data_IF_282748020912
#
_entry.id   IF_282748020912
#
_cell.length_a   1.000
_cell.length_b   1.000
_cell.length_c   1.000
_cell.angle_alpha   90.00
_cell.angle_beta   90.00
_cell.angle_gamma   90.00
#
_symmetry.space_group_name_H-M   'P 1'
#
loop_
_entity.id
_entity.type
_entity.pdbx_description
1 polymer ?
#
# COMPACT_ATOMS: atom_id res chain seq x y z
N UNK A 1 -5.85 14.08 -15.44
CA UNK A 1 -4.79 13.93 -13.93
C UNK A 1 -3.73 13.14 -14.43
N UNK A 2 -2.95 13.58 -13.29
CA UNK A 2 -1.50 12.66 -13.21
C UNK A 2 -1.86 11.66 -12.41
N UNK A 3 -1.60 9.94 -12.54
CA UNK A 3 -1.43 8.91 -11.50
C UNK A 3 -0.74 9.39 -10.45
N UNK A 4 -0.96 9.13 -9.05
CA UNK A 4 -0.30 9.02 -7.81
C UNK A 4 1.05 7.94 -7.69
N UNK A 5 0.24 6.47 -7.87
CA UNK A 5 1.21 5.34 -7.98
C UNK A 5 1.27 4.63 -8.95
N UNK A 6 2.24 4.04 -9.41
CA UNK A 6 2.29 2.92 -9.99
C UNK A 6 2.77 1.78 -9.14
N UNK A 7 1.54 0.59 -9.55
CA UNK A 7 1.28 -0.64 -8.81
C UNK A 7 2.07 -1.72 -9.92
N UNK A 8 2.14 -2.51 -9.38
CA UNK A 8 3.08 -4.06 -9.74
C UNK A 8 2.38 -5.64 -8.64
N UNK A 9 1.60 -6.19 -9.31
CA UNK A 9 0.76 -6.88 -8.42
C UNK A 9 1.60 -8.50 -9.47
N UNK A 10 1.96 -8.99 -8.57
CA UNK A 10 2.70 -10.30 -8.59
C UNK A 10 1.33 -11.80 -8.71
N UNK A 11 1.68 -13.00 -9.41
CA UNK A 11 1.39 -14.15 -9.78
C UNK A 11 0.36 -14.58 -7.84
N UNK A 12 1.16 -14.12 -7.03
CA UNK A 12 1.41 -14.15 -5.64
C UNK A 12 0.15 -13.50 -4.94
N UNK A 13 -0.32 -12.66 -5.32
CA UNK A 13 -0.75 -11.54 -4.82
C UNK A 13 -0.31 -10.13 -4.59
N UNK A 14 0.96 -10.21 -4.14
CA UNK A 14 1.95 -9.40 -3.69
C UNK A 14 2.18 -8.17 -4.36
N UNK A 15 1.04 -7.25 -3.73
CA UNK A 15 0.76 -5.78 -4.32
C UNK A 15 1.94 -4.26 -3.85
N UNK A 16 2.52 -3.73 -4.86
CA UNK A 16 3.72 -3.19 -4.59
C UNK A 16 3.37 -1.66 -5.17
N UNK A 17 3.51 -0.65 -4.65
CA UNK A 17 3.51 0.61 -5.17
C UNK A 17 4.67 1.48 -5.14
N UNK A 18 4.97 2.47 -6.61
CA UNK A 18 6.17 3.59 -6.24
C UNK A 18 5.15 4.58 -6.66
N UNK A 19 5.90 5.69 -5.91
CA UNK A 19 5.37 6.59 -6.34
C UNK A 19 5.60 7.06 -7.53
N UNK A 20 4.36 7.38 -8.57
CA UNK A 20 4.58 7.85 -10.13
C UNK A 20 5.20 8.90 -10.16
N UNK A 21 6.14 8.95 -11.35
CA UNK A 21 6.99 9.96 -12.13
C UNK A 21 7.31 9.76 -13.39
N UNK A 22 7.55 10.73 -13.94
CA UNK A 22 7.85 10.75 -15.30
C UNK A 22 8.17 9.74 -16.12
N UNK A 23 9.91 9.58 -15.79
CA UNK A 23 10.59 8.58 -16.06
C UNK A 23 10.20 7.04 -15.82
N UNK A 24 8.70 7.10 -15.68
CA UNK A 24 8.12 6.00 -15.18
C UNK A 24 7.39 5.89 -16.81
N UNK A 25 6.83 6.81 -17.53
CA UNK A 25 5.81 6.80 -18.60
C UNK A 25 6.82 5.72 -19.71
N UNK A 26 6.08 4.83 -20.53
CA UNK A 26 6.20 3.83 -20.84
C UNK A 26 6.84 3.88 -22.55
N UNK A 27 7.94 4.16 -23.03
CA UNK A 27 8.00 4.58 -24.43
C UNK A 27 9.15 3.28 -24.55
N UNK A 28 8.98 3.20 -26.06
CA UNK A 28 10.30 2.04 -27.07
C UNK A 28 10.73 1.10 -26.12
N UNK A 29 12.27 0.81 -26.08
CA UNK A 29 12.58 -0.59 -25.36
C UNK A 29 11.85 -0.92 -24.15
N UNK A 30 11.80 0.17 -23.21
CA UNK A 30 11.09 -0.29 -21.89
C UNK A 30 9.98 -0.94 -22.31
N UNK A 31 9.40 -0.55 -23.33
CA UNK A 31 7.82 -1.58 -23.46
C UNK A 31 8.01 -2.74 -23.53
N UNK A 32 9.46 -3.55 -24.44
CA UNK A 32 9.73 -4.84 -24.63
C UNK A 32 9.64 -5.50 -22.63
N UNK A 33 10.02 -5.15 -21.84
CA UNK A 33 10.60 -4.89 -20.78
C UNK A 33 9.19 -5.52 -20.25
N UNK A 34 7.75 -4.51 -20.33
CA UNK A 34 7.06 -4.47 -19.62
C UNK A 34 5.99 -6.09 -20.06
N UNK A 35 5.84 -5.95 -21.75
CA UNK A 35 5.89 -7.60 -22.06
C UNK A 35 6.34 -9.14 -21.70
N UNK A 36 7.64 -8.54 -21.24
CA UNK A 36 8.19 -9.91 -20.76
C UNK A 36 7.37 -9.76 -18.95
N UNK A 37 7.35 -8.85 -18.41
CA UNK A 37 6.67 -8.93 -17.05
C UNK A 37 5.38 -9.26 -16.81
N UNK A 38 4.11 -9.21 -18.16
CA UNK A 38 3.24 -9.64 -18.46
C UNK A 38 3.29 -10.56 -18.84
N UNK A 39 3.81 -11.29 -19.20
CA UNK A 39 3.89 -12.89 -19.71
C UNK A 39 4.60 -13.69 -18.52
N UNK A 40 5.38 -12.92 -17.64
CA UNK A 40 6.23 -13.75 -16.34
C UNK A 40 4.38 -13.89 -15.13
N UNK A 41 3.41 -12.92 -15.81
CA UNK A 41 2.13 -13.27 -14.95
C UNK A 41 2.26 -11.88 -13.71
N UNK A 42 2.91 -10.85 -14.54
CA UNK A 42 2.69 -9.68 -13.26
C UNK A 42 2.07 -8.72 -14.10
N UNK A 43 1.00 -7.86 -13.34
CA UNK A 43 0.17 -6.96 -13.82
C UNK A 43 0.64 -5.56 -13.13
N UNK A 44 0.97 -4.57 -13.96
CA UNK A 44 0.79 -3.02 -13.39
C UNK A 44 0.29 -2.56 -14.23
N UNK A 45 -0.57 -1.55 -13.22
CA UNK A 45 -1.11 -0.52 -13.67
C UNK A 45 -0.81 0.81 -13.12
N UNK A 46 -1.01 2.40 -13.76
CA UNK A 46 -0.98 3.58 -13.05
C UNK A 46 -2.48 3.71 -12.48
N UNK A 47 -2.12 4.35 -10.99
CA UNK A 47 -3.29 4.36 -10.00
C UNK A 47 -3.22 5.89 -9.82
N UNK A 48 -4.78 6.37 -10.10
CA UNK A 48 -5.24 7.65 -9.97
C UNK A 48 -5.82 7.39 -8.73
N UNK A 49 -5.51 8.35 -7.49
CA UNK A 49 -6.65 8.73 -5.97
C UNK A 49 -7.42 10.09 -6.07
N UNK A 50 -8.87 9.50 -6.07
CA UNK A 50 -9.54 10.56 -5.61
C UNK A 50 -9.58 10.71 -4.42
N UNK A 51 -10.27 12.08 -3.80
CA UNK A 51 -10.05 12.13 -2.00
C UNK A 51 -11.22 13.12 -2.19
N UNK A 52 -12.11 12.86 -0.89
CA UNK A 52 -12.99 13.77 -1.10
C UNK A 52 -12.96 15.37 -0.80
N UNK A 53 -13.90 16.14 -1.83
CA UNK A 53 -13.17 17.15 -1.87
C UNK A 53 -14.61 18.01 -0.73
N UNK A 54 -15.17 17.65 0.20
CA UNK A 54 -15.58 18.26 1.22
C UNK A 54 -14.99 18.73 2.28
N UNK A 55 -13.65 18.70 2.06
CA UNK A 55 -12.67 18.96 3.26
C UNK A 55 -11.96 20.15 3.03
N UNK A 56 -11.75 21.24 3.52
CA UNK A 56 -11.09 22.46 2.96
C UNK A 56 -9.87 21.92 2.50
N UNK A 57 -8.78 21.65 3.02
CA UNK A 57 -7.71 20.88 3.33
C UNK A 57 -7.51 19.43 3.02
N UNK A 58 -7.09 20.03 1.18
CA UNK A 58 -7.35 18.35 0.41
C UNK A 58 -6.11 17.46 1.14
N UNK A 59 -5.28 17.96 1.81
CA UNK A 59 -4.07 16.67 2.62
C UNK A 59 -4.55 16.27 3.46
N UNK A 60 -6.06 16.27 3.84
CA UNK A 60 -6.56 16.24 5.26
C UNK A 60 -7.85 15.22 4.92
N UNK A 61 -8.09 15.22 3.55
CA UNK A 61 -8.93 14.27 2.76
C UNK A 61 -8.96 12.83 2.41
N UNK A 62 -9.60 11.99 3.28
CA UNK A 62 -9.37 10.88 3.23
C UNK A 62 -9.86 10.29 1.51
N UNK A 63 -9.12 8.82 1.44
CA UNK A 63 -8.86 8.69 0.03
C UNK A 63 -10.41 7.92 -0.20
N UNK A 64 -11.00 8.21 -1.59
CA UNK A 64 -12.03 7.87 -1.41
C UNK A 64 -12.58 6.61 -2.92
N UNK A 65 -11.86 6.97 -3.94
CA UNK A 65 -11.45 5.98 -5.08
C UNK A 65 -10.37 5.88 -5.54
N UNK A 66 -10.43 4.80 -6.59
CA UNK A 66 -9.00 4.79 -6.82
C UNK A 66 -9.50 4.26 -8.43
N UNK A 67 -8.62 4.88 -9.11
CA UNK A 67 -9.07 5.18 -10.61
C UNK A 67 -7.11 4.09 -11.23
N UNK A 68 -7.72 3.35 -12.20
CA UNK A 68 -6.87 1.98 -12.67
C UNK A 68 -6.53 1.93 -13.99
N UNK A 69 -5.44 2.66 -14.59
CA UNK A 69 -4.82 2.47 -15.64
C UNK A 69 -3.92 1.37 -16.30
N UNK A 70 -4.71 0.20 -17.06
CA UNK A 70 -3.46 -0.94 -16.79
C UNK A 70 -2.35 -0.48 -17.93
N UNK A 71 -0.76 -1.08 -17.29
CA UNK A 71 0.21 -0.68 -18.30
C UNK A 71 0.40 -2.24 -19.20
N UNK A 72 -0.16 -3.20 -18.56
CA UNK A 72 0.22 -4.55 -18.79
C UNK A 72 -1.39 -5.40 -18.87
N UNK A 73 -1.12 -6.21 -19.29
CA UNK A 73 -1.92 -7.29 -18.95
C UNK A 73 -3.25 -7.15 -17.52
N UNK A 74 -3.72 -7.14 -17.59
CA UNK A 74 -4.56 -7.10 -16.23
C UNK A 74 -5.67 -8.24 -15.96
N UNK A 75 -5.27 -9.37 -15.38
CA UNK A 75 -6.65 -10.55 -15.12
C UNK A 75 -6.90 -10.38 -14.01
N UNK A 76 -8.16 -11.05 -13.75
CA UNK A 76 -9.07 -11.02 -12.90
C UNK A 76 -8.02 -11.43 -11.02
N UNK A 77 -7.18 -12.15 -11.25
CA UNK A 77 -6.75 -12.50 -10.06
C UNK A 77 -6.35 -10.80 -9.76
N UNK A 78 -5.17 -9.81 -10.55
CA UNK A 78 -4.71 -8.86 -10.20
C UNK A 78 -6.02 -7.94 -9.41
N UNK A 79 -7.04 -7.86 -10.52
CA UNK A 79 -8.34 -7.55 -9.50
C UNK A 79 -8.46 -7.81 -8.20
N UNK A 80 -9.02 -9.27 -7.66
CA UNK A 80 -8.86 -9.49 -6.35
C UNK A 80 -8.03 -8.81 -5.32
N UNK A 81 -6.58 -9.05 -5.94
CA UNK A 81 -5.82 -8.94 -4.84
C UNK A 81 -5.65 -7.21 -4.59
N UNK A 82 -6.05 -6.53 -5.62
CA UNK A 82 -5.76 -4.62 -5.90
C UNK A 82 -7.48 -4.17 -5.04
N UNK A 83 -8.64 -5.26 -4.83
CA UNK A 83 -9.86 -4.84 -4.31
C UNK A 83 -9.83 -5.20 -2.72
N UNK A 84 -8.85 -6.15 -2.69
CA UNK A 84 -8.95 -6.84 -0.95
C UNK A 84 -7.85 -5.52 -0.41
N UNK A 85 -6.66 -5.52 -1.30
CA UNK A 85 -5.65 -4.16 -0.36
C UNK A 85 -6.16 -2.94 -0.56
N UNK A 86 -7.05 -2.46 -1.54
CA UNK A 86 -7.83 -1.06 -0.98
C UNK A 86 -8.91 -1.19 -0.64
N UNK A 87 -9.69 -2.13 -0.18
CA UNK A 87 -10.69 -2.20 0.81
C UNK A 87 -10.02 -2.55 2.74
N UNK A 88 -8.63 -2.24 2.41
CA UNK A 88 -7.83 -2.85 3.65
C UNK A 88 -7.54 -0.91 3.91
N UNK A 89 -7.26 -0.06 3.04
CA UNK A 89 -6.82 0.73 3.00
C UNK A 89 -7.85 1.78 3.34
N UNK A 90 -9.24 1.60 2.64
CA UNK A 90 -10.41 2.11 3.18
C UNK A 90 -10.93 2.94 2.05
N UNK A 91 -10.59 3.07 0.57
CA UNK A 91 -10.95 3.22 -0.75
C UNK A 91 -12.99 2.54 -0.29
N UNK A 92 -13.72 3.38 -0.90
CA UNK A 92 -15.00 3.22 -1.26
C UNK A 92 -15.43 2.52 -2.28
N UNK A 93 -14.33 2.91 -3.66
CA UNK A 93 -14.32 2.31 -4.61
C UNK A 93 -13.19 1.58 -5.60
N UNK A 94 -13.11 1.06 -6.59
CA UNK A 94 -12.11 0.89 -7.70
C UNK A 94 -12.74 1.02 -8.70
N UNK A 95 -12.58 1.69 -9.51
CA UNK A 95 -12.61 1.69 -11.33
C UNK A 95 -11.75 0.81 -11.91
N UNK A 96 -12.14 -0.20 -12.25
CA UNK A 96 -11.57 -1.33 -12.84
C UNK A 96 -11.61 -1.26 -14.26
N UNK A 97 -10.66 -1.89 -15.19
CA UNK A 97 -11.02 -1.71 -16.66
C UNK A 97 -12.51 -2.65 -17.35
N UNK A 98 -13.30 -1.50 -17.74
CA UNK A 98 -14.49 -2.14 -17.80
C UNK A 98 -15.39 -2.61 -16.54
N UNK A 99 -15.50 -2.03 -15.25
CA UNK A 99 -16.54 -2.02 -14.90
C UNK A 99 -15.60 -1.34 -13.01
N UNK A 100 -16.81 -1.07 -12.75
CA UNK A 100 -16.69 -0.14 -11.10
C UNK A 100 -17.03 -0.90 -10.26
N UNK A 101 -16.10 -1.30 -8.65
CA UNK A 101 -16.62 -2.09 -7.61
C UNK A 101 -16.53 -0.77 -6.98
N UNK A 102 -17.93 -1.16 -5.38
CA UNK A 102 -17.70 -0.68 -4.83
C UNK A 102 -17.18 -1.25 -3.83
N UNK A 103 -16.37 -0.97 -2.57
CA UNK A 103 -15.77 -1.94 -1.73
C UNK A 103 -16.15 -1.65 -0.38
N UNK A 104 -16.35 -2.34 0.71
CA UNK A 104 -16.36 -2.39 1.85
C UNK A 104 -15.36 -1.87 2.35
N UNK A 105 -14.39 -1.54 3.17
CA UNK A 105 -14.22 -0.42 4.04
C UNK A 105 -13.88 -1.47 5.57
N UNK A 106 -13.09 -2.49 5.72
CA UNK A 106 -12.46 -2.91 6.85
C UNK A 106 -12.40 -2.16 8.21
N UNK A 107 -12.66 -2.67 9.26
CA UNK A 107 -12.23 -2.11 10.64
C UNK A 107 -10.75 -1.97 10.83
N UNK A 108 -9.70 -2.20 10.31
CA UNK A 108 -8.37 -1.92 10.76
C UNK A 108 -7.74 -3.32 11.34
N UNK A 109 -6.71 -3.42 12.15
CA UNK A 109 -6.54 -4.08 12.73
C UNK A 109 -5.12 -4.44 12.27
N UNK A 110 -4.06 -5.49 13.07
CA UNK A 110 -2.59 -5.44 12.53
C UNK A 110 -2.59 -6.02 11.57
N UNK A 111 -1.54 -5.71 10.83
CA UNK A 111 -0.96 -6.00 9.76
C UNK A 111 0.89 -5.86 9.63
N UNK A 112 0.98 -6.76 8.35
CA UNK A 112 2.89 -6.90 8.72
C UNK A 112 3.66 -6.99 7.10
N UNK A 113 4.30 -5.99 6.60
CA UNK A 113 5.26 -6.77 5.86
C UNK A 113 6.77 -6.61 6.25
N UNK A 114 7.02 -7.37 5.60
CA UNK A 114 8.96 -7.76 5.32
C UNK A 114 9.38 -7.01 4.45
N UNK A 115 10.58 -6.52 4.76
CA UNK A 115 11.59 -5.56 3.78
C UNK A 115 11.79 -6.10 2.54
N UNK A 116 12.24 -5.89 1.24
CA UNK A 116 13.15 -7.00 0.47
C UNK A 116 14.67 -7.00 0.58
N UNK A 117 15.09 -5.77 0.95
CA UNK A 117 16.35 -5.58 1.13
C UNK A 117 16.66 -6.39 2.94
N UNK A 118 16.68 -5.76 3.50
CA UNK A 118 17.35 -6.38 5.07
C UNK A 118 16.35 -7.38 5.58
N UNK A 119 15.60 -7.60 4.98
CA UNK A 119 14.40 -8.26 5.37
C UNK A 119 13.78 -7.92 6.92
N UNK A 120 13.80 -6.58 7.35
CA UNK A 120 13.46 -6.40 8.66
C UNK A 120 11.48 -6.73 8.73
N UNK A 121 11.20 -7.35 9.78
CA UNK A 121 9.76 -7.21 9.42
C UNK A 121 9.28 -6.23 10.36
N UNK A 122 7.81 -5.60 9.51
CA UNK A 122 6.89 -4.10 10.30
C UNK A 122 6.02 -5.35 10.80
N UNK A 123 5.63 -4.25 11.73
CA UNK A 123 4.19 -4.37 12.16
C UNK A 123 3.69 -3.40 12.80
N UNK A 124 2.35 -3.12 12.33
CA UNK A 124 1.63 -2.35 12.99
C UNK A 124 0.07 -2.30 12.86
N UNK A 125 -0.60 -1.55 13.81
CA UNK A 125 -1.96 -1.69 14.00
C UNK A 125 -2.87 -0.42 14.46
N UNK A 126 -1.98 0.56 15.38
CA UNK A 126 -2.33 1.49 15.71
C UNK A 126 -3.17 2.46 15.56
N UNK A 127 -4.39 2.98 15.91
CA UNK A 127 -5.12 4.09 15.51
C UNK A 127 -4.77 5.11 14.36
N UNK A 128 -3.54 5.98 14.80
CA UNK A 128 -2.96 6.72 13.92
C UNK A 128 -2.24 6.26 13.25
N UNK A 129 -1.45 4.93 13.06
CA UNK A 129 -0.83 4.37 12.19
C UNK A 129 -2.03 4.08 10.93
N UNK A 130 -3.26 3.66 11.45
CA UNK A 130 -4.57 3.78 10.26
C UNK A 130 -5.01 5.06 9.57
N UNK A 131 -5.20 5.93 10.65
CA UNK A 131 -5.34 7.54 10.12
C UNK A 131 -4.49 8.02 9.12
N UNK A 132 -2.95 7.86 9.48
CA UNK A 132 -2.05 8.20 8.55
C UNK A 132 -2.10 7.18 6.85
N UNK A 133 -2.58 5.83 7.39
CA UNK A 133 -2.82 5.19 5.90
C UNK A 133 -3.83 5.68 5.02
N UNK A 134 -4.86 5.97 5.52
CA UNK A 134 -5.63 6.35 5.19
C UNK A 134 -5.96 7.79 4.49
N UNK A 135 -5.44 8.43 5.69
CA UNK A 135 -4.96 9.98 4.64
C UNK A 135 -3.80 9.89 3.46
N UNK A 136 -2.70 9.01 3.32
CA UNK A 136 -2.22 8.81 2.73
C UNK A 136 -2.45 7.92 1.29
N UNK A 137 -3.53 7.04 1.24
CA UNK A 137 -4.11 6.05 0.65
C UNK A 137 -3.10 4.91 0.52
N UNK A 138 -2.19 4.59 1.21
CA UNK A 138 -1.24 3.69 1.22
C UNK A 138 -0.31 3.39 2.05
N UNK A 139 -0.28 2.14 2.44
CA UNK A 139 1.03 1.89 3.46
C UNK A 139 2.15 2.20 2.88
N UNK A 140 2.96 2.53 4.44
CA UNK A 140 4.45 2.85 4.26
C UNK A 140 5.11 1.60 3.35
N UNK A 141 5.74 2.77 1.80
CA UNK A 141 6.08 1.72 0.64
C UNK A 141 7.92 1.55 1.32
N UNK A 142 8.33 2.40 1.61
CA UNK A 142 10.21 2.26 1.77
C UNK A 142 10.38 1.75 3.81
N UNK A 143 11.15 0.94 3.81
CA UNK A 143 11.68 0.66 4.71
C UNK A 143 12.92 1.88 5.47
N UNK A 144 12.21 1.74 6.87
CA UNK A 144 12.88 3.20 7.81
C UNK A 144 13.85 2.89 8.19
N UNK A 145 14.72 1.53 7.94
CA UNK A 145 16.33 1.22 8.12
C UNK A 145 16.72 1.00 7.02
N UNK A 146 16.66 0.66 5.92
CA UNK A 146 17.74 0.36 4.81
C UNK A 146 17.18 1.35 3.67
N UNK A 147 16.26 1.85 3.73
CA UNK A 147 15.98 2.78 2.57
C UNK A 147 15.12 2.03 1.42
N UNK A 148 15.08 0.35 1.53
CA UNK A 148 14.84 -0.46 0.33
C UNK A 148 13.11 -0.74 -0.15
N UNK A 149 12.54 -0.75 -1.17
CA UNK A 149 11.22 -1.22 -1.07
C UNK A 149 10.54 -2.26 0.30
N UNK A 150 9.52 -1.67 0.16
CA UNK A 150 8.89 -2.75 1.16
C UNK A 150 7.54 -2.87 0.39
N UNK A 151 6.87 -4.29 0.06
CA UNK A 151 5.41 -4.52 -0.68
C UNK A 151 4.48 -3.95 0.44
N UNK A 152 2.83 -3.59 -0.21
CA UNK A 152 2.03 -3.19 0.90
C UNK A 152 1.89 -4.34 1.87
N UNK A 153 0.93 -3.65 3.15
CA UNK A 153 0.68 -4.37 3.99
C UNK A 153 0.05 -5.57 3.73
N UNK A 154 -0.28 -6.64 4.72
CA UNK A 154 -1.28 -7.79 4.65
C UNK A 154 -1.76 -7.60 6.05
N UNK A 155 -3.05 -7.88 6.00
CA UNK A 155 -3.22 -8.18 7.90
C UNK A 155 -2.67 -9.49 7.93
N UNK A 156 -2.38 -9.44 9.49
CA UNK A 156 -2.37 -10.40 10.07
C UNK A 156 -3.55 -10.93 10.69
N UNK A 157 -3.77 -12.34 10.25
CA UNK A 157 -5.24 -12.92 10.67
C UNK A 157 -5.32 -12.82 12.45
N UNK A 158 -6.45 -12.77 12.65
CA UNK A 158 -6.86 -12.28 14.19
C UNK A 158 -6.61 -14.08 14.78
N UNK A 159 -5.36 -14.42 15.37
CA UNK A 159 -5.24 -15.57 15.76
C UNK A 159 -5.66 -15.04 17.37
N UNK A 160 -6.91 -16.22 17.64
CA UNK A 160 -7.32 -15.53 19.07
C UNK A 160 -6.06 -15.35 19.81
N UNK A 161 -6.61 -14.13 21.01
CA UNK A 161 -5.65 -13.43 21.46
C UNK A 161 -4.24 -14.33 22.28
N UNK A 162 -3.56 -13.07 21.55
CA UNK A 162 -2.23 -13.23 22.05
C UNK A 162 -2.53 -12.62 23.12
N UNK A 163 -1.39 -13.00 24.53
CA UNK A 163 -1.22 -12.30 25.74
C UNK A 163 -1.00 -11.23 25.90
N UNK A 164 -1.18 -10.18 26.54
CA UNK A 164 -0.37 -8.97 26.48
C UNK A 164 1.25 -8.49 26.31
N UNK A 165 1.51 -7.79 26.03
CA UNK A 165 3.18 -8.03 25.69
C UNK A 165 3.63 -7.53 27.34
N UNK A 166 4.90 -8.11 27.31
CA UNK A 166 5.57 -7.49 28.58
C UNK A 166 5.35 -6.14 29.12
N UNK A 167 5.20 -5.72 29.91
CA UNK A 167 4.97 -4.15 30.87
C UNK A 167 6.77 -3.73 30.37
N UNK A 168 6.45 -2.58 29.98
CA UNK A 168 8.04 -2.26 29.65
C UNK A 168 8.72 -1.91 30.91
N UNK A 169 10.04 -2.09 30.72
CA UNK A 169 11.11 -2.91 31.92
C UNK A 169 11.40 -1.18 32.27
N UNK A 170 11.61 -0.87 33.44
CA UNK A 170 12.14 1.17 33.18
C UNK A 170 13.69 0.77 32.58
N UNK A 171 13.50 2.51 32.19
CA UNK A 171 14.80 2.51 31.57
C UNK A 171 15.74 2.93 32.34
N UNK A 172 16.84 1.96 32.09
CA UNK A 172 18.30 2.22 32.66
C UNK A 172 18.97 3.02 31.98
N UNK A 173 18.30 4.11 31.69
CA UNK A 173 19.64 5.03 31.04
C UNK A 173 19.69 6.35 32.63
N UNK A 174 20.76 6.05 32.99
CA UNK A 174 21.11 7.34 34.18
C UNK A 174 21.13 8.59 33.73
N UNK A 175 20.11 9.31 34.34
CA UNK A 175 20.27 10.62 34.14
C UNK A 175 21.63 11.36 33.98
N UNK A 176 21.90 11.89 32.83
CA UNK A 176 22.72 12.85 32.23
C UNK A 176 22.94 14.17 33.56
N UNK A 177 23.30 14.41 34.74
CA UNK A 177 23.64 15.37 35.13
C UNK A 177 24.09 16.49 34.38
N UNK A 178 23.48 17.47 33.54
CA UNK A 178 23.96 18.82 33.24
C UNK A 178 24.52 19.20 33.97
N UNK A 179 25.85 19.72 34.40
CA UNK A 179 26.29 20.44 35.51
C UNK A 179 26.73 21.40 34.47
#
# INVERSE_FOLDING_TARGET
>A
MQPEFRVTIRRDGIVRLVPWHDSLVVWGPEATRLGERSRAGVAIADLTVERDDLFEEDWLAPVTELIVDPVTAWPETADAALCEWASLIGYARVWLPGEVRDLTATSGGQVTTVCTGCRSRQSDGHPEFWSMVRRCGRFPSVCCVCGCDVPQWTRVPSSVAVPPSPTPHPSRFPAHDRA
#
